data_IF_818229946929
#
_entry.id   IF_818229946929
#
_cell.length_a   1.000
_cell.length_b   1.000
_cell.length_c   1.000
_cell.angle_alpha   90.00
_cell.angle_beta   90.00
_cell.angle_gamma   90.00
#
_symmetry.space_group_name_H-M   'P 1'
#
loop_
_entity.id
_entity.type
_entity.pdbx_description
1 polymer ?
#
# COMPACT_ATOMS: atom_id res chain seq x y z
N UNK A 1 -53.18 8.59 61.88
CA UNK A 1 -53.02 9.58 62.73
C UNK A 1 -51.51 9.88 63.11
N UNK A 2 -50.83 10.89 62.31
CA UNK A 2 -48.95 11.05 62.04
C UNK A 2 -48.41 11.06 63.28
N UNK A 3 -47.40 11.21 62.93
CA UNK A 3 -46.61 11.74 63.00
C UNK A 3 -45.47 12.22 61.98
N UNK A 4 -45.53 12.97 60.33
CA UNK A 4 -44.77 13.87 60.64
C UNK A 4 -43.18 14.19 60.97
N UNK A 5 -42.46 14.83 59.94
CA UNK A 5 -41.11 15.50 60.09
C UNK A 5 -40.11 14.54 60.01
N UNK A 6 -39.30 14.74 58.85
CA UNK A 6 -37.91 15.11 59.29
C UNK A 6 -36.98 15.67 57.97
N UNK A 7 -37.54 17.25 58.33
CA UNK A 7 -36.91 18.39 57.47
C UNK A 7 -35.05 18.59 57.76
N UNK A 8 -34.03 18.05 57.10
CA UNK A 8 -32.95 18.54 57.04
C UNK A 8 -32.01 18.27 55.85
N UNK A 9 -31.60 19.69 55.18
CA UNK A 9 -30.28 19.78 54.15
C UNK A 9 -29.04 19.58 54.76
N UNK A 10 -27.88 18.57 54.27
CA UNK A 10 -26.56 19.01 53.83
C UNK A 10 -25.89 17.34 53.23
N UNK A 11 -25.37 18.04 52.01
CA UNK A 11 -24.03 17.84 51.74
C UNK A 11 -23.93 16.37 51.38
N UNK A 12 -23.48 16.18 49.50
CA UNK A 12 -22.57 14.46 49.57
C UNK A 12 -21.90 15.58 47.98
N UNK A 13 -20.68 16.07 48.13
CA UNK A 13 -19.55 16.11 47.45
C UNK A 13 -19.02 14.91 46.99
N UNK A 14 -19.33 14.10 46.05
CA UNK A 14 -18.57 13.00 45.63
C UNK A 14 -18.66 12.84 44.32
N UNK A 15 -19.17 12.44 42.57
CA UNK A 15 -17.72 11.88 42.72
C UNK A 15 -17.65 12.40 40.87
N UNK A 16 -16.98 13.09 40.42
CA UNK A 16 -16.69 13.41 38.75
C UNK A 16 -15.84 12.23 38.83
N UNK A 17 -14.87 11.40 38.73
CA UNK A 17 -14.17 10.46 38.57
C UNK A 17 -14.27 9.16 37.78
N UNK A 18 -14.69 9.00 36.77
CA UNK A 18 -15.33 7.60 36.71
C UNK A 18 -16.00 7.42 34.90
N UNK A 19 -16.08 7.99 34.19
CA UNK A 19 -15.86 8.15 32.61
C UNK A 19 -14.64 7.98 31.62
N UNK A 20 -13.30 7.51 32.31
CA UNK A 20 -12.43 7.40 31.39
C UNK A 20 -11.88 6.31 30.94
N UNK A 21 -13.25 5.42 31.14
CA UNK A 21 -13.17 3.72 31.07
C UNK A 21 -12.72 3.77 29.17
N UNK A 22 -11.14 3.79 28.97
CA UNK A 22 -10.27 3.19 27.87
C UNK A 22 -10.93 3.28 26.36
N UNK A 23 -10.88 4.10 25.78
CA UNK A 23 -10.52 3.64 23.93
C UNK A 23 -9.49 2.65 23.95
N UNK A 24 -9.48 1.32 24.21
CA UNK A 24 -8.90 0.38 24.37
C UNK A 24 -8.97 -0.16 22.84
N UNK A 25 -8.47 1.00 21.95
CA UNK A 25 -8.18 0.50 20.28
C UNK A 25 -7.13 -0.22 20.42
N UNK A 26 -7.37 -1.84 20.74
CA UNK A 26 -6.48 -2.96 20.57
C UNK A 26 -6.39 -2.67 18.70
N UNK A 27 -5.05 -1.87 18.40
CA UNK A 27 -4.59 -1.37 16.90
C UNK A 27 -3.94 -3.00 16.58
N UNK A 28 -4.55 -3.75 16.28
CA UNK A 28 -4.19 -5.06 15.35
C UNK A 28 -4.55 -4.95 14.10
N UNK A 29 -3.85 -3.50 13.72
CA UNK A 29 -4.28 -3.23 11.74
C UNK A 29 -3.17 -4.15 11.51
N UNK A 30 -4.01 -5.30 10.82
CA UNK A 30 -3.21 -6.14 9.23
C UNK A 30 -3.31 -4.68 8.15
N UNK A 31 -2.12 -3.99 7.87
CA UNK A 31 -1.75 -3.14 7.08
C UNK A 31 -2.39 -3.54 5.43
N UNK A 32 -3.61 -2.90 5.73
CA UNK A 32 -4.54 -3.17 4.08
C UNK A 32 -2.72 -3.35 3.06
N UNK A 33 -3.82 -4.04 1.99
CA UNK A 33 -2.60 -3.85 0.71
C UNK A 33 -2.68 -2.74 -0.24
N UNK A 34 -1.86 -2.49 -0.94
CA UNK A 34 -1.15 -0.87 -1.64
C UNK A 34 -1.18 -1.75 -3.03
N UNK A 35 -1.57 -0.90 -3.84
CA UNK A 35 -1.38 -0.91 -4.98
C UNK A 35 -0.02 -0.94 -6.39
N UNK A 36 0.66 -1.65 -6.45
CA UNK A 36 1.47 -1.32 -7.33
C UNK A 36 1.37 -1.05 -8.88
N UNK A 37 2.05 0.14 -9.47
CA UNK A 37 1.30 0.43 -10.71
C UNK A 37 3.01 0.50 -11.36
N UNK A 38 2.92 -0.16 -13.07
CA UNK A 38 4.74 0.15 -13.56
C UNK A 38 4.40 0.49 -14.57
N UNK A 39 5.12 1.48 -15.19
CA UNK A 39 5.05 1.97 -16.62
C UNK A 39 6.40 2.46 -17.11
N UNK A 40 6.89 1.74 -18.03
CA UNK A 40 8.03 2.47 -19.19
C UNK A 40 8.36 3.67 -19.54
N UNK A 41 9.47 4.04 -19.68
CA UNK A 41 9.53 5.19 -20.42
C UNK A 41 10.76 5.56 -20.69
N UNK A 42 11.54 6.39 -21.66
CA UNK A 42 12.75 6.13 -22.22
C UNK A 42 13.45 7.86 -22.66
N UNK A 43 14.73 8.29 -22.57
CA UNK A 43 14.83 9.09 -23.01
C UNK A 43 15.37 9.13 -24.45
N UNK A 44 15.15 10.47 -25.29
CA UNK A 44 15.02 10.54 -26.83
C UNK A 44 16.34 10.44 -27.07
N UNK A 45 16.77 8.80 -28.21
CA UNK A 45 17.88 8.45 -28.74
C UNK A 45 17.74 9.06 -30.26
N UNK A 46 18.92 9.40 -31.05
CA UNK A 46 19.36 9.23 -32.09
C UNK A 46 20.07 8.44 -32.38
N UNK A 47 20.20 7.91 -34.26
CA UNK A 47 20.92 6.59 -34.33
C UNK A 47 20.18 5.45 -34.50
N UNK A 48 19.15 5.21 -34.57
CA UNK A 48 18.78 3.90 -34.43
C UNK A 48 17.40 4.53 -35.67
N UNK A 49 16.76 3.39 -36.24
CA UNK A 49 15.37 3.00 -36.54
C UNK A 49 14.56 2.23 -35.90
N UNK A 50 14.94 1.69 -34.97
CA UNK A 50 14.08 1.05 -33.49
C UNK A 50 14.70 0.59 -32.75
N UNK A 51 14.33 0.76 -31.18
CA UNK A 51 15.03 -0.25 -29.91
C UNK A 51 13.61 -0.85 -29.04
N UNK A 52 13.49 -2.11 -30.03
CA UNK A 52 12.61 -2.66 -29.11
C UNK A 52 12.97 -3.67 -28.06
N UNK A 53 12.38 -3.56 -27.16
CA UNK A 53 11.81 -4.66 -25.94
C UNK A 53 10.59 -4.91 -25.65
N UNK A 54 10.63 -6.38 -25.71
CA UNK A 54 9.80 -6.86 -25.46
C UNK A 54 9.30 -7.55 -23.88
N UNK A 55 8.32 -6.94 -23.20
CA UNK A 55 8.66 -7.55 -21.68
C UNK A 55 7.23 -8.65 -21.58
N UNK A 56 7.35 -9.70 -20.62
CA UNK A 56 7.05 -10.69 -20.39
C UNK A 56 6.06 -10.82 -19.18
N UNK A 57 6.92 -10.14 -18.39
CA UNK A 57 6.41 -9.94 -16.59
C UNK A 57 7.59 -8.81 -15.90
N UNK A 58 6.71 -8.55 -15.19
CA UNK A 58 7.45 -7.36 -14.11
C UNK A 58 7.24 -7.96 -12.68
N UNK A 59 8.38 -8.52 -11.67
CA UNK A 59 8.21 -9.29 -10.42
C UNK A 59 8.58 -7.99 -9.90
N UNK A 60 8.46 -8.28 -8.41
CA UNK A 60 9.13 -7.46 -7.25
C UNK A 60 9.01 -8.46 -6.10
N UNK A 61 10.18 -7.89 -5.32
CA UNK A 61 10.34 -8.60 -4.06
C UNK A 61 10.56 -8.11 -2.35
N UNK A 62 10.66 -8.57 -1.59
CA UNK A 62 10.93 -7.53 -0.58
C UNK A 62 12.55 -7.75 0.04
N UNK A 63 13.03 -9.07 -0.57
CA UNK A 63 14.55 -9.11 -0.08
C UNK A 63 15.57 -8.18 -1.71
N UNK A 64 16.30 -7.93 -1.13
CA UNK A 64 17.58 -7.29 -1.52
C UNK A 64 18.34 -8.41 -2.87
N UNK A 65 18.33 -9.93 -2.14
CA UNK A 65 18.97 -10.69 -3.09
C UNK A 65 18.33 -11.82 -3.57
N UNK A 66 16.89 -11.58 -3.67
CA UNK A 66 15.86 -12.58 -3.90
C UNK A 66 16.59 -13.47 -5.49
N UNK A 67 16.82 -14.57 -5.37
CA UNK A 67 17.10 -15.17 -6.24
C UNK A 67 15.30 -15.67 -7.38
N UNK A 68 15.70 -16.29 -8.74
CA UNK A 68 14.70 -16.75 -9.92
C UNK A 68 13.38 -17.14 -8.97
N UNK A 69 14.18 -18.58 -8.59
CA UNK A 69 13.05 -19.70 -7.75
C UNK A 69 13.04 -19.16 -6.21
N UNK A 70 13.15 -17.74 -5.77
CA UNK A 70 12.85 -18.08 -4.37
C UNK A 70 11.23 -17.65 -4.12
N UNK A 71 10.85 -17.73 -2.59
CA UNK A 71 9.62 -17.03 -2.66
C UNK A 71 9.50 -15.56 -2.03
N UNK A 72 8.01 -15.14 -2.16
CA UNK A 72 8.00 -14.07 -1.88
C UNK A 72 7.96 -12.87 -3.11
N UNK A 73 8.39 -13.34 -4.15
CA UNK A 73 7.90 -12.73 -5.60
C UNK A 73 6.34 -12.26 -5.76
N UNK A 74 6.31 -11.13 -5.99
CA UNK A 74 5.07 -11.00 -6.78
C UNK A 74 4.85 -10.54 -7.97
N UNK A 75 3.94 -11.02 -8.98
CA UNK A 75 4.10 -10.66 -10.34
C UNK A 75 2.81 -9.60 -11.39
N UNK A 76 3.43 -8.78 -12.29
CA UNK A 76 2.74 -8.43 -13.39
C UNK A 76 3.17 -9.15 -14.46
N UNK A 77 1.87 -9.95 -14.63
CA UNK A 77 2.46 -10.84 -16.43
C UNK A 77 1.61 -10.39 -17.63
N UNK A 78 2.60 -10.07 -18.35
CA UNK A 78 2.04 -9.54 -19.56
C UNK A 78 1.54 -10.74 -20.54
N UNK A 79 0.03 -10.76 -20.77
CA UNK A 79 0.10 -12.33 -21.86
C UNK A 79 -0.89 -11.79 -22.92
N UNK A 80 -0.22 -11.33 -24.39
CA UNK A 80 0.88 -11.74 -24.76
C UNK A 80 1.94 -10.72 -24.32
N UNK A 81 2.82 -11.13 -24.57
CA UNK A 81 4.13 -10.45 -24.32
C UNK A 81 3.98 -9.16 -24.99
N UNK A 82 4.36 -8.44 -24.28
CA UNK A 82 4.20 -6.43 -25.17
C UNK A 82 5.54 -6.38 -25.53
N UNK A 83 5.95 -6.19 -26.84
CA UNK A 83 6.88 -5.38 -27.39
C UNK A 83 7.05 -3.72 -27.46
N UNK A 84 7.69 -3.22 -27.28
CA UNK A 84 7.67 -1.74 -27.04
C UNK A 84 9.15 -1.48 -28.07
N UNK A 85 8.16 -0.08 -28.65
CA UNK A 85 9.95 0.47 -29.26
C UNK A 85 9.95 1.45 -28.74
N UNK A 86 11.37 1.81 -27.62
CA UNK A 86 11.58 2.88 -26.84
C UNK A 86 11.78 4.38 -27.48
N UNK A 87 11.86 4.03 -28.68
CA UNK A 87 11.80 5.27 -29.85
C UNK A 87 10.55 6.14 -29.79
N UNK A 88 9.29 5.61 -29.19
CA UNK A 88 8.07 5.82 -29.28
C UNK A 88 7.50 6.87 -27.84
N UNK A 89 8.59 6.04 -26.81
CA UNK A 89 8.32 7.33 -25.57
C UNK A 89 9.17 8.05 -24.98
N UNK A 90 9.12 9.06 -26.23
CA UNK A 90 10.02 10.36 -26.29
C UNK A 90 8.99 11.32 -25.37
N UNK A 91 9.61 12.56 -24.92
CA UNK A 91 8.30 13.63 -23.98
C UNK A 91 7.72 12.95 -23.11
N UNK A 92 8.02 11.83 -22.67
CA UNK A 92 7.84 11.76 -21.26
C UNK A 92 6.66 10.84 -21.48
N UNK A 93 6.69 10.04 -22.12
CA UNK A 93 5.62 9.19 -22.25
C UNK A 93 5.69 7.91 -21.59
N UNK A 94 4.33 7.30 -21.61
CA UNK A 94 4.44 6.17 -20.53
C UNK A 94 4.27 5.43 -21.40
N UNK A 95 4.42 4.18 -20.98
CA UNK A 95 3.93 2.56 -21.69
C UNK A 95 3.97 1.67 -20.43
N UNK A 96 2.44 1.73 -19.88
CA UNK A 96 1.77 0.94 -18.73
C UNK A 96 2.30 -0.39 -19.00
N UNK A 97 2.82 -0.71 -17.48
CA UNK A 97 2.99 -2.89 -17.49
C UNK A 97 2.12 -3.28 -17.30
N UNK A 98 0.95 -2.59 -15.93
CA UNK A 98 -0.21 -3.31 -15.52
C UNK A 98 0.05 -2.91 -13.75
N UNK A 99 -0.97 -3.43 -13.47
CA UNK A 99 -0.56 -2.96 -11.71
C UNK A 99 -1.14 -4.31 -11.52
N UNK A 100 -0.74 -4.24 -9.79
CA UNK A 100 -0.86 -5.45 -9.08
C UNK A 100 -1.00 -4.81 -7.38
N UNK A 101 -1.47 -6.06 -6.49
CA UNK A 101 -1.82 -5.21 -4.95
C UNK A 101 -0.59 -5.98 -4.54
N UNK A 102 0.01 -4.95 -3.50
CA UNK A 102 1.26 -5.34 -2.48
C UNK A 102 0.42 -5.67 -0.87
N UNK A 103 1.05 -6.10 -0.22
CA UNK A 103 0.72 -6.73 1.17
C UNK A 103 1.93 -5.37 1.59
N UNK A 104 1.47 -5.08 2.52
CA UNK A 104 2.36 -3.71 3.14
C UNK A 104 3.70 -4.00 3.31
N UNK A 105 4.60 -3.38 2.97
CA UNK A 105 6.18 -3.72 3.21
C UNK A 105 6.96 -2.96 2.43
N UNK A 106 8.57 -3.10 3.26
CA UNK A 106 9.30 -3.08 1.93
C UNK A 106 10.35 -3.68 0.71
N UNK A 107 9.91 -2.94 -0.35
CA UNK A 107 10.69 -4.08 -1.73
C UNK A 107 11.63 -3.58 -1.88
N UNK A 108 12.75 -4.25 -1.96
CA UNK A 108 13.97 -3.69 -2.41
C UNK A 108 14.05 -4.16 -4.39
N UNK A 109 13.20 -5.38 -4.71
CA UNK A 109 13.58 -5.75 -5.86
C UNK A 109 12.86 -5.43 -6.81
N UNK A 110 12.67 -4.93 -8.14
CA UNK A 110 11.97 -4.77 -8.83
C UNK A 110 12.76 -5.39 -10.79
N UNK A 111 12.07 -6.45 -11.27
CA UNK A 111 12.97 -6.70 -12.38
C UNK A 111 11.71 -6.96 -13.19
#
# INVERSE_FOLDING_TARGET
MNPTLRNFSMIVSLSAAGLLAACGGGGGSSSAPGTLGVAMTDAPSCGYDAVNVTVNKVRVNQSATASDTDAGWTDITLNPAKKINLLNLTNGALEQLGETPLAAGHYTQLR
#
